data_IF_214703186330
#
_entry.id   IF_214703186330
#
_cell.length_a   1.000
_cell.length_b   1.000
_cell.length_c   1.000
_cell.angle_alpha   90.00
_cell.angle_beta   90.00
_cell.angle_gamma   90.00
#
_symmetry.space_group_name_H-M   'P 1'
#
loop_
_entity.id
_entity.type
_entity.pdbx_description
1 polymer ?
#
# COMPACT_ATOMS: atom_id res chain seq x y z
N UNK A 1 25.03 -3.38 -5.22
CA UNK A 1 23.72 -3.30 -3.90
C UNK A 1 22.93 -2.28 -3.80
N UNK A 2 21.45 -3.28 -4.37
CA UNK A 2 20.18 -2.25 -4.11
C UNK A 2 19.35 -2.93 -3.27
N UNK A 3 18.23 -1.76 -2.69
CA UNK A 3 17.39 -1.92 -2.00
C UNK A 3 16.10 -2.33 -2.71
N UNK A 4 15.05 -3.34 -2.35
CA UNK A 4 14.32 -4.00 -2.81
C UNK A 4 12.98 -3.78 -2.22
N UNK A 5 11.90 -3.42 -3.17
CA UNK A 5 10.59 -3.45 -2.38
C UNK A 5 9.91 -3.71 -3.83
N UNK A 6 8.54 -4.74 -3.93
CA UNK A 6 7.97 -5.10 -4.85
C UNK A 6 7.49 -3.70 -5.35
N UNK A 7 6.26 -2.79 -4.88
CA UNK A 7 5.83 -2.06 -4.84
C UNK A 7 6.38 -0.67 -5.74
N UNK A 8 7.54 -0.44 -5.39
CA UNK A 8 8.55 0.65 -5.80
C UNK A 8 8.98 0.58 -7.04
N UNK A 9 9.31 -0.92 -7.32
CA UNK A 9 9.56 -1.37 -8.39
C UNK A 9 8.59 -1.16 -9.55
N UNK A 10 7.26 -1.77 -9.08
CA UNK A 10 5.82 -1.60 -9.97
C UNK A 10 5.47 -0.55 -10.30
N UNK A 11 5.97 0.71 -9.14
CA UNK A 11 5.57 2.36 -9.52
C UNK A 11 6.68 2.74 -10.57
N UNK A 12 8.17 2.31 -10.82
CA UNK A 12 8.82 2.56 -11.20
C UNK A 12 8.99 1.83 -13.06
N UNK A 13 8.03 1.13 -12.88
CA UNK A 13 8.04 0.50 -14.00
C UNK A 13 6.50 0.70 -15.27
N UNK A 14 5.52 1.00 -14.56
CA UNK A 14 4.37 1.80 -15.27
C UNK A 14 3.91 2.87 -15.43
N UNK A 15 4.24 3.05 -16.29
CA UNK A 15 3.68 4.89 -17.10
C UNK A 15 1.84 4.81 -17.05
N UNK A 16 1.25 3.62 -17.71
CA UNK A 16 -0.05 3.21 -16.86
C UNK A 16 -0.80 2.33 -16.69
N UNK A 17 -1.86 2.49 -15.84
CA UNK A 17 -2.06 1.64 -15.13
C UNK A 17 -2.54 1.58 -13.60
N UNK A 18 -3.37 0.61 -13.34
CA UNK A 18 -2.76 0.63 -11.62
C UNK A 18 -1.89 0.37 -11.00
N UNK A 19 -1.78 1.25 -9.97
CA UNK A 19 -0.43 1.30 -9.22
C UNK A 19 -0.74 1.19 -7.79
N UNK A 20 -0.09 0.43 -6.79
CA UNK A 20 -0.29 -0.28 -5.34
C UNK A 20 -0.39 1.96 -4.84
N UNK A 21 -0.74 1.81 -3.84
CA UNK A 21 -1.50 3.04 -3.29
C UNK A 21 -1.21 2.72 -1.71
N UNK A 22 -0.82 3.41 -1.05
CA UNK A 22 -0.11 3.59 0.66
C UNK A 22 -1.31 4.59 0.94
N UNK A 23 -1.60 5.69 0.40
CA UNK A 23 -2.26 6.67 1.19
C UNK A 23 -3.12 7.03 0.07
N UNK A 24 -3.92 7.78 0.69
CA UNK A 24 -5.51 8.61 -0.10
C UNK A 24 -5.64 10.32 0.56
N UNK A 25 -5.34 11.31 0.28
CA UNK A 25 -5.73 12.59 0.35
C UNK A 25 -7.17 13.35 -0.05
N UNK A 26 -7.83 13.18 0.76
CA UNK A 26 -9.17 14.01 -0.12
C UNK A 26 -8.55 15.37 -0.21
N UNK A 27 -9.26 15.65 -1.72
CA UNK A 27 -9.29 16.72 -2.35
C UNK A 27 -10.90 17.12 -2.27
N UNK A 28 -11.24 18.69 -1.65
CA UNK A 28 -12.07 19.24 -1.26
C UNK A 28 -12.77 19.85 -2.65
N UNK A 29 -13.74 19.65 -3.10
CA UNK A 29 -14.27 20.94 -4.40
C UNK A 29 -15.34 21.69 -3.99
N UNK A 30 -15.70 22.48 -5.08
CA UNK A 30 -16.74 23.66 -5.01
C UNK A 30 -17.82 22.79 -5.41
N UNK A 31 -19.20 23.11 -4.80
CA UNK A 31 -20.21 22.41 -6.02
C UNK A 31 -20.57 23.14 -7.44
N UNK A 32 -20.76 22.65 -8.17
CA UNK A 32 -21.61 21.71 -8.35
C UNK A 32 -20.74 20.16 -7.98
N UNK A 33 -19.23 20.15 -8.06
CA UNK A 33 -18.38 19.30 -7.71
C UNK A 33 -18.10 18.20 -7.03
N UNK A 34 -18.12 17.38 -6.92
CA UNK A 34 -17.78 16.07 -6.25
C UNK A 34 -15.94 16.19 -5.18
N UNK A 35 -15.82 16.23 -4.04
CA UNK A 35 -14.70 15.85 -3.46
C UNK A 35 -13.79 14.66 -4.18
N UNK A 36 -12.76 14.39 -4.57
CA UNK A 36 -12.22 13.42 -4.89
C UNK A 36 -11.26 12.85 -3.98
N UNK A 37 -10.18 11.57 -4.16
CA UNK A 37 -9.14 11.16 -3.05
C UNK A 37 -7.72 10.87 -4.25
N UNK A 38 -7.21 11.86 -4.13
CA UNK A 38 -5.57 11.65 -4.48
C UNK A 38 -5.11 10.50 -3.81
N UNK A 39 -4.75 9.33 -4.83
CA UNK A 39 -4.12 7.88 -4.35
C UNK A 39 -2.72 8.45 -4.64
N UNK A 40 -1.83 7.67 -3.47
CA UNK A 40 -0.13 7.85 -3.38
C UNK A 40 0.66 6.82 -3.08
N UNK A 41 1.66 6.34 -3.72
CA UNK A 41 2.39 5.06 -3.12
C UNK A 41 3.73 6.02 -2.07
N UNK A 42 3.26 5.96 -0.89
CA UNK A 42 4.56 6.97 0.07
C UNK A 42 5.09 6.08 0.99
N UNK A 43 4.74 4.73 1.43
CA UNK A 43 5.26 4.34 2.10
C UNK A 43 5.94 3.08 2.10
N UNK A 44 7.11 2.82 2.17
CA UNK A 44 8.17 1.70 1.31
C UNK A 44 8.65 0.99 2.72
N UNK A 45 8.82 -1.18 2.47
CA UNK A 45 9.86 -1.17 2.83
C UNK A 45 11.01 -2.18 2.45
N UNK A 46 11.77 -0.93 2.40
CA UNK A 46 12.87 -1.87 1.22
C UNK A 46 14.26 -2.57 2.16
N UNK A 47 14.22 -4.02 1.50
CA UNK A 47 15.53 -4.36 2.27
C UNK A 47 16.48 -5.37 1.32
N UNK A 48 17.29 -5.72 1.74
CA UNK A 48 18.90 -5.80 1.45
C UNK A 48 19.02 -7.31 0.28
N UNK A 49 19.63 -7.82 -0.35
CA UNK A 49 19.57 -8.85 -0.92
C UNK A 49 19.85 -9.97 -0.33
N UNK A 50 20.13 -9.97 0.68
CA UNK A 50 20.38 -10.82 1.38
C UNK A 50 18.74 -11.57 2.56
N UNK A 51 18.18 -10.11 2.96
CA UNK A 51 16.77 -10.42 3.24
C UNK A 51 15.49 -11.21 2.38
N UNK A 52 15.85 -10.21 0.73
CA UNK A 52 15.46 -11.14 -0.01
C UNK A 52 15.28 -12.90 -0.89
N UNK A 53 16.34 -13.26 0.22
CA UNK A 53 16.57 -14.87 0.07
C UNK A 53 15.67 -15.25 1.42
N UNK A 54 14.83 -14.97 2.28
CA UNK A 54 14.32 -15.11 3.11
C UNK A 54 12.41 -14.68 3.17
N UNK A 55 12.44 -15.44 2.17
CA UNK A 55 11.00 -15.15 1.36
C UNK A 55 9.83 -14.39 1.89
N UNK A 56 10.40 -13.11 1.46
CA UNK A 56 9.68 -11.97 2.03
C UNK A 56 8.31 -11.57 1.27
N UNK A 57 7.34 -11.17 2.20
CA UNK A 57 5.83 -10.93 1.75
C UNK A 57 5.07 -9.62 2.09
N UNK A 58 5.28 -8.86 1.24
CA UNK A 58 4.83 -7.42 1.49
C UNK A 58 3.24 -7.96 1.20
N UNK A 59 2.78 -6.89 2.30
CA UNK A 59 1.25 -6.36 2.10
C UNK A 59 0.93 -5.09 2.28
N UNK A 60 0.22 -4.47 1.69
CA UNK A 60 -0.56 -3.22 1.60
C UNK A 60 -1.80 -3.59 2.09
N UNK A 61 -2.13 -2.95 3.17
CA UNK A 61 -3.64 -3.06 3.70
C UNK A 61 -4.48 -2.07 3.44
N UNK A 62 -5.07 -1.80 2.02
CA UNK A 62 -5.48 -0.90 1.24
C UNK A 62 -6.84 -1.34 1.46
N UNK A 63 -8.14 -0.84 2.15
CA UNK A 63 -9.32 -1.88 1.91
C UNK A 63 -9.71 -2.00 0.51
N UNK A 64 -10.01 -1.32 -0.31
CA UNK A 64 -10.08 -1.37 -2.10
C UNK A 64 -9.09 -2.22 -2.48
N UNK A 65 -7.90 -2.64 -2.75
CA UNK A 65 -7.33 -3.27 -2.96
C UNK A 65 -6.96 -4.57 -2.40
N UNK A 66 -7.19 -4.53 -1.36
CA UNK A 66 -6.80 -5.69 -0.29
C UNK A 66 -8.08 -6.16 -0.17
N UNK A 67 -8.80 -7.79 -1.07
CA UNK A 67 -10.07 -8.50 -0.71
C UNK A 67 -10.25 -9.10 0.92
N UNK A 68 -9.15 -9.83 1.47
CA UNK A 68 -9.09 -9.71 2.87
C UNK A 68 -10.08 -8.50 3.70
N UNK A 69 -9.12 -7.36 3.63
CA UNK A 69 -9.49 -6.19 3.84
C UNK A 69 -10.92 -5.83 3.76
N UNK A 70 -11.30 -6.38 2.36
CA UNK A 70 -12.98 -5.86 1.74
C UNK A 70 -13.78 -6.69 2.34
N UNK A 71 -13.20 -7.92 2.66
CA UNK A 71 -14.55 -9.00 3.39
C UNK A 71 -14.10 -8.62 4.83
N UNK A 72 -13.68 -8.04 5.70
CA UNK A 72 -13.50 -8.20 6.88
C UNK A 72 -14.21 -6.80 7.53
N UNK A 73 -15.22 -6.32 7.69
CA UNK A 73 -16.31 -4.48 7.79
C UNK A 73 -15.51 -4.35 9.02
N UNK A 74 -15.02 -4.93 10.43
CA UNK A 74 -14.62 -4.33 11.43
C UNK A 74 -13.37 -3.65 10.72
N UNK A 75 -11.93 -4.75 9.95
CA UNK A 75 -11.02 -4.51 9.90
C UNK A 75 -11.02 -3.09 9.03
N UNK A 76 -11.98 -3.28 7.59
CA UNK A 76 -12.14 -1.91 6.79
C UNK A 76 -12.61 -0.63 7.49
N UNK A 77 -13.20 -0.43 8.58
CA UNK A 77 -13.35 0.45 8.82
C UNK A 77 -12.45 1.15 10.31
N UNK A 78 -11.73 0.28 10.76
CA UNK A 78 -10.30 0.55 11.51
C UNK A 78 -9.73 1.14 10.36
N UNK A 79 -9.45 0.43 9.00
CA UNK A 79 -8.19 1.04 8.27
C UNK A 79 -8.84 2.49 7.60
N UNK A 80 -10.14 2.59 7.13
CA UNK A 80 -10.60 3.54 6.74
C UNK A 80 -10.40 4.97 7.74
N UNK A 81 -10.62 4.72 8.86
CA UNK A 81 -11.05 5.70 9.93
C UNK A 81 -9.61 6.08 11.17
N UNK A 82 -8.23 5.40 10.85
CA UNK A 82 -7.46 5.44 11.84
C UNK A 82 -6.59 6.29 11.01
N UNK A 83 -6.55 6.48 9.83
CA UNK A 83 -5.63 7.62 9.04
C UNK A 83 -5.60 7.36 7.98
N UNK A 84 -5.12 8.43 6.79
CA UNK A 84 -4.89 8.51 5.99
C UNK A 84 -3.91 7.94 5.28
N UNK A 85 -3.24 7.27 5.86
CA UNK A 85 -1.97 5.83 5.59
C UNK A 85 -2.77 4.85 5.56
N UNK A 86 -2.07 3.56 4.73
CA UNK A 86 -2.39 2.20 4.99
C UNK A 86 -1.30 1.35 5.49
N UNK A 87 -1.30 0.73 6.37
CA UNK A 87 -0.41 -0.28 6.49
C UNK A 87 0.25 -0.98 5.47
N UNK A 88 1.90 -0.78 5.48
CA UNK A 88 2.34 -1.57 4.98
C UNK A 88 3.31 -2.62 5.67
N UNK A 89 3.44 -3.81 5.84
CA UNK A 89 3.41 -5.23 6.38
C UNK A 89 4.03 -5.94 5.30
N UNK A 90 5.89 -6.78 6.00
CA UNK A 90 6.39 -7.65 5.72
C UNK A 90 6.60 -8.44 6.39
N UNK A 91 6.18 -10.00 5.71
CA UNK A 91 6.37 -10.79 6.50
C UNK A 91 7.93 -11.61 6.06
N UNK A 92 8.70 -12.04 7.04
CA UNK A 92 10.03 -12.55 6.41
C UNK A 92 10.49 -13.89 7.45
N UNK A 93 10.75 -14.66 6.95
CA UNK A 93 11.65 -15.96 7.69
C UNK A 93 12.81 -15.75 8.13
N UNK A 94 13.06 -15.65 9.37
CA UNK A 94 13.99 -15.35 10.18
C UNK A 94 14.67 -16.52 9.98
N UNK A 95 14.54 -18.14 9.91
CA UNK A 95 15.12 -19.18 10.51
C UNK A 95 14.45 -19.86 11.80
N UNK A 96 14.63 -21.02 11.63
CA UNK A 96 14.66 -21.56 13.20
C UNK A 96 16.07 -21.67 13.80
#
# INVERSE_FOLDING_TARGET
MGLFDPHARQALKRRLGASPTTARFFIPAEPPAEGSFLQALLDYIMISEDLMARNPRWRIWHPFDNMTCWADEALREALINASDHFPVTMDLELGS
#
